data_IF_631224266083
#
_entry.id   IF_631224266083
#
_cell.length_a   1.000
_cell.length_b   1.000
_cell.length_c   1.000
_cell.angle_alpha   90.00
_cell.angle_beta   90.00
_cell.angle_gamma   90.00
#
_symmetry.space_group_name_H-M   'P 1'
#
loop_
_entity.id
_entity.type
_entity.pdbx_description
1 polymer ?
#
# COMPACT_ATOMS: atom_id res chain seq x y z
N UNK A 1 18.16 -10.61 -22.71
CA UNK A 1 17.24 -11.55 -23.02
C UNK A 1 15.24 -10.16 -23.36
N UNK A 2 14.74 -10.70 -24.34
CA UNK A 2 13.53 -9.26 -24.66
C UNK A 2 12.91 -9.69 -23.52
N UNK A 3 12.19 -8.76 -22.89
CA UNK A 3 11.74 -7.62 -22.06
C UNK A 3 10.70 -6.65 -21.96
N UNK A 4 9.17 -7.21 -21.98
CA UNK A 4 8.01 -6.31 -22.25
C UNK A 4 7.83 -5.66 -20.72
N UNK A 5 7.91 -4.11 -20.51
CA UNK A 5 7.57 -3.72 -19.29
C UNK A 5 6.91 -2.04 -19.79
N UNK A 6 6.31 -1.72 -18.99
CA UNK A 6 5.40 -0.60 -18.22
C UNK A 6 6.10 0.54 -18.03
N UNK A 7 6.39 1.47 -18.86
CA UNK A 7 7.36 2.78 -18.27
C UNK A 7 6.33 3.94 -18.26
N UNK A 8 6.83 4.91 -17.32
CA UNK A 8 6.38 6.04 -17.32
C UNK A 8 7.39 6.90 -18.11
N UNK A 9 6.90 7.87 -19.20
CA UNK A 9 7.79 8.62 -20.49
C UNK A 9 8.06 9.41 -20.00
N UNK A 10 7.02 10.33 -19.19
CA UNK A 10 7.27 11.59 -19.05
C UNK A 10 6.25 12.14 -17.75
N UNK A 11 6.10 12.72 -16.93
CA UNK A 11 5.15 13.59 -15.81
C UNK A 11 3.79 13.56 -16.61
N UNK A 12 2.59 12.91 -16.26
CA UNK A 12 1.46 13.12 -16.39
C UNK A 12 -0.20 12.56 -16.34
N UNK A 13 -0.94 12.46 -17.10
CA UNK A 13 -2.12 11.75 -16.53
C UNK A 13 -1.42 10.05 -17.33
N UNK A 14 -2.80 9.12 -17.07
CA UNK A 14 -2.45 7.50 -17.78
C UNK A 14 -1.86 7.86 -19.24
N UNK A 15 -1.95 8.37 -20.49
CA UNK A 15 -1.12 8.85 -20.79
C UNK A 15 0.26 8.73 -21.61
N UNK A 16 1.06 9.46 -20.09
CA UNK A 16 2.16 9.07 -19.90
C UNK A 16 2.96 7.85 -19.96
N UNK A 17 1.63 7.07 -19.71
CA UNK A 17 2.87 5.04 -19.86
C UNK A 17 2.18 4.91 -21.39
N UNK A 18 3.65 4.44 -21.34
CA UNK A 18 3.86 3.29 -22.58
C UNK A 18 4.06 1.80 -22.27
N UNK A 19 3.92 0.76 -22.93
CA UNK A 19 4.44 -0.63 -22.97
C UNK A 19 5.94 -0.61 -24.02
N UNK A 20 6.76 -1.09 -23.82
CA UNK A 20 7.89 -1.29 -24.53
C UNK A 20 8.75 -2.30 -24.40
N UNK A 21 9.19 -2.88 -25.28
CA UNK A 21 10.18 -4.20 -25.31
C UNK A 21 11.86 -3.95 -25.48
N UNK A 22 13.02 -4.21 -24.44
CA UNK A 22 14.13 -4.12 -24.58
C UNK A 22 14.60 -5.15 -24.03
N UNK A 23 15.92 -5.25 -24.31
CA UNK A 23 17.00 -6.33 -23.32
C UNK A 23 16.85 -6.01 -22.26
N UNK A 24 16.68 -7.00 -21.12
CA UNK A 24 16.94 -6.92 -19.66
C UNK A 24 18.13 -7.84 -19.46
N UNK A 25 19.39 -7.24 -19.06
CA UNK A 25 20.50 -8.06 -18.71
C UNK A 25 20.37 -8.61 -17.55
N UNK A 26 21.33 -9.92 -17.67
CA UNK A 26 21.25 -11.20 -17.00
C UNK A 26 21.55 -10.06 -15.32
N UNK A 27 20.95 -10.79 -14.65
CA UNK A 27 21.42 -10.38 -13.19
C UNK A 27 22.88 -10.44 -12.45
N UNK A 28 23.12 -9.41 -12.12
CA UNK A 28 24.40 -9.00 -11.32
C UNK A 28 24.90 -9.59 -10.30
N UNK A 29 25.55 -9.14 -9.58
CA UNK A 29 26.25 -10.17 -8.16
C UNK A 29 25.33 -9.37 -7.19
N UNK A 30 24.88 -10.41 -6.21
CA UNK A 30 23.73 -10.04 -5.53
C UNK A 30 22.18 -9.96 -5.78
N UNK A 31 21.81 -10.19 -7.04
CA UNK A 31 20.60 -10.13 -7.70
C UNK A 31 20.39 -11.25 -7.89
N UNK A 32 18.94 -11.16 -8.19
CA UNK A 32 17.60 -12.13 -8.84
C UNK A 32 17.33 -11.98 -9.89
N UNK A 33 17.24 -12.66 -11.23
CA UNK A 33 16.42 -12.36 -12.39
C UNK A 33 15.10 -12.81 -11.78
N UNK A 34 13.69 -12.30 -11.64
CA UNK A 34 12.40 -13.04 -11.76
C UNK A 34 11.55 -12.56 -12.72
N UNK A 35 11.06 -14.16 -12.93
CA UNK A 35 9.97 -13.81 -14.11
C UNK A 35 8.74 -13.53 -13.61
N UNK A 36 8.30 -12.46 -13.29
CA UNK A 36 6.85 -11.96 -13.06
C UNK A 36 5.79 -12.84 -13.23
N UNK A 37 5.02 -12.95 -12.33
CA UNK A 37 4.07 -13.87 -12.38
C UNK A 37 2.71 -12.48 -12.02
N UNK A 38 2.90 -11.81 -11.00
CA UNK A 38 2.10 -10.80 -10.64
C UNK A 38 2.98 -9.27 -10.32
N UNK A 39 2.15 -8.20 -10.95
CA UNK A 39 2.62 -7.05 -10.41
C UNK A 39 1.46 -6.03 -10.34
N UNK A 40 2.08 -5.19 -9.61
CA UNK A 40 0.45 -4.29 -8.60
C UNK A 40 0.71 -2.85 -9.18
N UNK A 41 -0.33 -2.08 -9.12
CA UNK A 41 -0.17 -0.80 -9.56
C UNK A 41 -0.81 -0.11 -7.97
N UNK A 42 -0.14 0.65 -7.88
CA UNK A 42 -0.58 1.44 -6.01
C UNK A 42 -0.84 3.00 -6.86
N UNK A 43 -1.72 3.36 -5.58
CA UNK A 43 -1.44 4.87 -5.76
C UNK A 43 -0.56 5.81 -5.38
N UNK A 44 0.73 5.45 -4.86
CA UNK A 44 2.09 5.51 -4.84
C UNK A 44 2.72 5.74 -5.93
N UNK A 45 2.48 5.17 -7.25
CA UNK A 45 2.65 4.93 -8.90
C UNK A 45 2.18 5.82 -9.61
N UNK A 46 0.70 6.03 -8.98
CA UNK A 46 -0.08 7.09 -9.59
C UNK A 46 0.31 8.91 -9.27
N UNK A 47 0.78 8.79 -7.67
CA UNK A 47 1.70 10.29 -7.29
C UNK A 47 2.97 10.49 -8.02
N UNK A 48 3.76 9.19 -8.17
CA UNK A 48 5.26 9.38 -8.60
C UNK A 48 4.72 10.17 -10.30
N UNK A 49 4.18 9.37 -10.90
CA UNK A 49 3.58 9.51 -12.53
C UNK A 49 3.25 11.35 -12.66
N UNK A 50 2.34 11.58 -11.65
CA UNK A 50 1.69 12.81 -11.59
C UNK A 50 3.08 14.13 -10.97
N UNK A 51 4.54 13.74 -10.72
CA UNK A 51 5.46 14.28 -9.89
C UNK A 51 5.32 14.71 -8.77
N UNK A 52 4.20 14.32 -7.92
CA UNK A 52 3.76 14.77 -6.26
C UNK A 52 4.75 13.59 -5.85
N UNK A 53 5.97 12.97 -6.00
CA UNK A 53 6.53 11.94 -4.89
C UNK A 53 8.18 12.83 -5.22
N UNK A 54 8.73 13.63 -4.04
CA UNK A 54 10.06 14.06 -4.17
C UNK A 54 11.22 12.56 -4.45
N UNK A 55 12.42 13.07 -5.24
CA UNK A 55 13.16 11.74 -5.25
C UNK A 55 12.96 10.75 -6.24
N UNK A 56 11.98 10.99 -7.60
CA UNK A 56 11.79 10.19 -8.45
C UNK A 56 12.68 9.58 -9.37
N UNK A 57 12.88 8.31 -10.22
CA UNK A 57 13.87 8.47 -11.04
C UNK A 57 13.33 9.13 -12.33
N UNK A 58 14.42 9.30 -13.13
CA UNK A 58 14.39 10.22 -14.04
C UNK A 58 13.54 9.23 -15.02
N UNK A 59 12.98 10.22 -16.29
CA UNK A 59 12.36 9.45 -16.87
C UNK A 59 12.95 9.13 -18.18
N UNK A 60 12.70 8.06 -18.81
CA UNK A 60 11.74 6.81 -18.82
C UNK A 60 12.41 6.22 -17.62
N UNK A 61 10.77 5.83 -17.30
CA UNK A 61 11.45 4.41 -15.96
C UNK A 61 10.13 3.55 -15.60
N UNK A 62 10.32 2.24 -15.09
CA UNK A 62 9.50 1.25 -15.05
C UNK A 62 8.91 1.46 -13.24
N UNK A 63 7.95 1.22 -13.33
CA UNK A 63 7.04 2.23 -12.10
C UNK A 63 6.78 0.61 -11.72
N UNK A 64 5.72 0.42 -10.44
CA UNK A 64 5.30 -0.83 -9.73
C UNK A 64 6.52 -1.02 -8.57
N UNK A 65 5.46 -1.24 -7.57
CA UNK A 65 6.15 -1.34 -6.08
C UNK A 65 6.70 -2.46 -5.53
N UNK A 66 5.94 -3.65 -5.96
CA UNK A 66 5.67 -5.03 -5.78
C UNK A 66 5.21 -6.06 -6.93
N UNK A 67 6.28 -6.74 -6.74
CA UNK A 67 5.85 -8.46 -7.75
C UNK A 67 5.60 -9.41 -6.56
N UNK A 68 5.24 -10.77 -7.37
CA UNK A 68 5.71 -11.74 -6.98
C UNK A 68 5.69 -12.79 -8.89
N UNK A 69 6.80 -13.22 -7.98
CA UNK A 69 7.30 -14.47 -9.42
C UNK A 69 7.97 -15.47 -9.28
N UNK A 70 8.82 -16.21 -10.54
CA UNK A 70 9.47 -16.96 -9.89
C UNK A 70 11.12 -16.23 -10.25
N UNK A 71 12.24 -16.72 -9.67
CA UNK A 71 12.87 -16.80 -9.59
C UNK A 71 13.73 -17.59 -11.02
N UNK A 72 14.30 -17.26 -12.04
CA UNK A 72 14.85 -17.45 -13.19
C UNK A 72 16.07 -17.83 -13.41
N UNK A 73 17.36 -16.90 -12.68
CA UNK A 73 18.68 -16.97 -12.73
C UNK A 73 18.83 -16.19 -11.15
N UNK A 74 19.92 -16.75 -11.20
CA UNK A 74 20.88 -16.05 -9.56
C UNK A 74 22.12 -15.33 -10.38
N UNK A 75 22.38 -14.61 -9.85
CA UNK A 75 23.82 -13.57 -10.20
C UNK A 75 24.66 -14.21 -9.23
N UNK A 76 25.94 -13.95 -9.43
CA UNK A 76 26.95 -14.47 -8.17
C UNK A 76 27.03 -14.12 -7.02
N UNK A 77 26.68 -14.81 -5.55
CA UNK A 77 26.93 -14.34 -4.41
C UNK A 77 25.57 -14.05 -3.88
N UNK A 78 24.84 -14.93 -4.56
CA UNK A 78 23.90 -15.39 -4.16
C UNK A 78 23.18 -16.34 -3.32
N UNK A 79 22.42 -16.12 -2.10
CA UNK A 79 22.63 -17.21 -1.20
C UNK A 79 21.41 -17.26 -0.40
N UNK A 80 20.65 -18.39 -0.54
CA UNK A 80 18.94 -18.60 0.33
C UNK A 80 18.15 -18.75 -1.12
N UNK A 81 18.52 -18.24 -2.48
CA UNK A 81 17.56 -18.52 -3.19
C UNK A 81 17.57 -19.11 -4.54
N UNK A 82 17.07 -20.34 -5.00
CA UNK A 82 17.44 -20.30 -6.25
C UNK A 82 16.67 -20.63 -7.32
N UNK A 83 17.06 -21.32 -8.16
CA UNK A 83 15.94 -20.98 -9.46
C UNK A 83 14.62 -22.26 -9.60
N UNK A 84 13.62 -21.77 -9.49
CA UNK A 84 12.87 -22.13 -9.51
C UNK A 84 11.80 -21.85 -8.24
N UNK A 85 12.40 -20.90 -6.97
CA UNK A 85 11.67 -20.26 -5.98
C UNK A 85 10.57 -19.51 -6.26
N UNK A 86 9.13 -19.96 -5.96
CA UNK A 86 8.56 -18.87 -5.88
C UNK A 86 8.66 -17.80 -4.73
N UNK A 87 8.31 -16.69 -5.51
CA UNK A 87 9.15 -14.87 -4.59
C UNK A 87 8.13 -13.94 -4.74
N UNK A 88 7.88 -13.01 -3.33
CA UNK A 88 7.33 -12.06 -3.36
C UNK A 88 8.25 -10.75 -2.95
N UNK A 89 8.20 -9.68 -3.44
CA UNK A 89 9.28 -8.66 -2.99
C UNK A 89 8.47 -7.23 -2.94
N UNK A 90 8.94 -6.43 -2.22
CA UNK A 90 8.96 -4.97 -2.43
C UNK A 90 9.88 -4.32 -3.07
N UNK A 91 9.82 -3.79 -4.15
CA UNK A 91 11.23 -3.69 -5.06
C UNK A 91 10.73 -1.92 -4.98
N UNK A 92 9.85 -1.05 -4.87
CA UNK A 92 9.76 0.60 -5.18
C UNK A 92 9.64 0.77 -5.90
N UNK A 93 10.41 0.41 -7.48
CA UNK A 93 10.10 0.36 -8.85
C UNK A 93 10.67 -0.71 -9.60
N UNK A 94 10.08 -0.95 -10.86
CA UNK A 94 10.68 -1.95 -11.45
C UNK A 94 9.61 -3.08 -11.45
N UNK A 95 8.59 -3.27 -10.92
CA UNK A 95 7.61 -4.58 -11.12
C UNK A 95 6.62 -4.35 -11.90
N UNK A 96 6.68 -3.86 -12.87
CA UNK A 96 5.54 -4.05 -14.02
C UNK A 96 6.36 -4.12 -14.94
N UNK A 97 6.65 -5.38 -15.56
CA UNK A 97 7.75 -5.67 -16.77
C UNK A 97 7.13 -7.50 -16.38
N UNK A 98 7.41 -8.13 -17.55
CA UNK A 98 7.84 -9.70 -17.62
C UNK A 98 8.82 -10.22 -16.93
N UNK A 99 10.28 -9.17 -16.50
CA UNK A 99 10.78 -10.04 -15.45
C UNK A 99 11.47 -8.80 -15.02
N UNK A 100 12.08 -8.86 -14.06
CA UNK A 100 12.66 -7.83 -13.58
C UNK A 100 14.30 -7.88 -12.96
N UNK A 101 15.19 -7.87 -12.72
CA UNK A 101 16.35 -7.93 -11.71
C UNK A 101 16.16 -6.96 -10.55
N UNK A 102 15.79 -7.98 -9.02
CA UNK A 102 15.82 -7.41 -7.92
C UNK A 102 17.10 -8.03 -7.35
N UNK A 103 17.45 -7.21 -6.04
CA UNK A 103 18.18 -7.55 -5.01
C UNK A 103 17.95 -8.47 -4.54
N UNK A 104 18.84 -9.90 -4.19
CA UNK A 104 18.36 -11.19 -3.03
C UNK A 104 18.48 -10.87 -1.68
N UNK A 105 18.54 -10.10 -1.74
CA UNK A 105 18.21 -9.46 0.00
C UNK A 105 16.43 -8.87 -0.21
N UNK A 106 15.73 -8.63 -0.98
CA UNK A 106 14.41 -8.07 -0.78
C UNK A 106 13.43 -9.92 -0.64
N UNK A 107 13.54 -10.28 -1.64
CA UNK A 107 12.42 -11.63 -2.21
C UNK A 107 12.06 -12.40 -0.41
N UNK A 108 10.70 -12.77 -0.18
CA UNK A 108 10.49 -13.36 0.64
C UNK A 108 9.80 -14.34 -0.27
N UNK A 109 10.30 -16.14 0.19
CA UNK A 109 9.72 -17.53 -0.40
C UNK A 109 8.59 -17.26 -0.17
N UNK A 110 7.48 -17.72 -0.91
CA UNK A 110 6.20 -17.93 -0.93
C UNK A 110 5.80 -19.08 -0.41
N UNK A 111 4.99 -19.16 0.09
CA UNK A 111 4.65 -20.93 1.23
C UNK A 111 3.59 -21.60 -0.05
N UNK A 112 3.64 -23.22 -0.18
CA UNK A 112 2.69 -23.31 -1.18
C UNK A 112 0.91 -23.03 -0.64
N UNK A 113 0.19 -22.98 -2.04
CA UNK A 113 -1.65 -22.75 -1.60
C UNK A 113 -2.03 -21.00 -1.86
N UNK A 114 -1.13 -20.27 -1.43
CA UNK A 114 -1.87 -18.85 -2.02
C UNK A 114 -1.91 -18.61 -3.69
N UNK A 115 -2.40 -17.92 -4.18
CA UNK A 115 -2.67 -17.81 -5.47
C UNK A 115 -1.26 -15.99 -5.74
N UNK A 116 -0.50 -16.42 -6.38
CA UNK A 116 0.01 -14.91 -7.32
C UNK A 116 -0.34 -13.70 -6.50
N UNK A 117 -1.92 -13.04 -6.96
CA UNK A 117 -2.43 -12.21 -6.97
C UNK A 117 -2.85 -11.86 -5.67
N UNK A 118 -3.01 -12.86 -4.57
CA UNK A 118 -3.11 -12.70 -3.36
C UNK A 118 -2.00 -12.57 -2.55
N UNK A 119 -1.12 -13.42 -2.65
CA UNK A 119 0.34 -13.16 -2.05
C UNK A 119 0.79 -11.46 -2.59
N UNK A 120 0.45 -11.32 -3.56
CA UNK A 120 0.98 -9.21 -4.31
C UNK A 120 0.26 -9.14 -3.37
N UNK A 121 -0.95 -8.81 -3.41
CA UNK A 121 -1.88 -7.81 -2.40
C UNK A 121 -1.10 -7.61 -1.04
N UNK A 122 -0.21 -8.35 -0.43
CA UNK A 122 0.36 -8.79 1.11
C UNK A 122 1.58 -7.48 1.00
N UNK A 123 2.31 -7.61 -0.17
CA UNK A 123 3.86 -6.88 -0.43
C UNK A 123 3.61 -5.37 -0.26
N UNK A 124 3.06 -4.91 -0.70
CA UNK A 124 2.65 -3.69 -0.72
C UNK A 124 1.34 -2.82 0.78
N UNK A 125 0.23 -3.60 0.55
CA UNK A 125 -0.72 -3.15 0.69
C UNK A 125 -0.81 -3.85 2.77
N UNK A 126 -0.70 -4.85 2.74
CA UNK A 126 -0.71 -5.61 3.91
C UNK A 126 0.20 -5.68 4.82
N UNK A 127 1.73 -5.28 4.55
CA UNK A 127 2.76 -4.70 5.29
C UNK A 127 3.27 -3.70 5.72
N UNK A 128 1.91 -2.45 4.94
CA UNK A 128 1.80 -1.14 4.96
C UNK A 128 1.16 -0.99 6.34
N UNK A 129 0.18 -1.52 6.11
CA UNK A 129 -0.91 -1.84 7.28
C UNK A 129 -0.65 -1.90 8.13
N UNK A 130 0.20 -3.65 8.26
CA UNK A 130 0.60 -4.51 9.36
C UNK A 130 1.51 -3.40 9.99
N UNK A 131 2.06 -2.76 9.36
CA UNK A 131 3.58 -2.29 10.09
C UNK A 131 2.36 -0.35 10.58
N UNK A 132 1.95 -0.01 10.23
CA UNK A 132 0.97 0.77 10.73
C UNK A 132 0.16 0.84 11.95
N UNK A 133 -0.28 -0.49 11.96
CA UNK A 133 -1.05 -1.22 13.37
C UNK A 133 -0.20 -1.39 14.32
N UNK A 134 0.77 -2.02 14.03
CA UNK A 134 1.44 -3.03 14.99
C UNK A 134 2.87 -1.75 15.97
N UNK A 135 3.51 -1.49 14.38
CA UNK A 135 5.04 -0.49 14.84
C UNK A 135 4.57 0.66 15.16
N UNK A 136 3.81 1.33 14.90
CA UNK A 136 3.44 3.01 14.29
C UNK A 136 2.25 3.22 15.80
N UNK A 137 0.94 2.57 15.82
CA UNK A 137 0.02 3.02 16.39
C UNK A 137 0.12 2.29 17.76
N UNK A 138 0.55 0.66 17.44
CA UNK A 138 1.21 0.01 18.63
C UNK A 138 -0.52 -0.39 18.84
N UNK A 139 -1.39 -0.94 18.29
CA UNK A 139 -2.65 -1.18 18.90
C UNK A 139 -2.82 -2.35 19.56
N UNK A 140 -3.61 -2.61 20.73
CA UNK A 140 -3.75 -3.66 21.71
C UNK A 140 -5.37 -3.99 21.70
N UNK A 141 -5.83 -5.31 21.58
CA UNK A 141 -7.00 -6.06 22.17
C UNK A 141 -7.92 -4.84 22.79
N UNK A 142 -9.21 -4.60 22.59
CA UNK A 142 -10.21 -3.88 22.55
C UNK A 142 -10.43 -2.14 22.34
N UNK A 143 -8.92 -1.84 21.73
CA UNK A 143 -8.72 -0.44 21.10
C UNK A 143 -9.71 -0.36 20.04
N UNK A 144 -9.63 1.27 19.62
CA UNK A 144 -10.75 1.48 18.75
C UNK A 144 -10.10 2.28 17.69
N UNK A 145 -10.32 1.75 16.59
CA UNK A 145 -9.71 2.51 15.34
C UNK A 145 -10.48 3.17 14.25
N UNK A 146 -10.03 4.41 13.80
CA UNK A 146 -11.09 4.69 12.40
C UNK A 146 -10.03 5.08 11.26
N UNK A 147 -10.07 3.59 10.33
CA UNK A 147 -9.67 3.40 8.68
C UNK A 147 -10.81 4.42 8.04
N UNK A 148 -9.47 5.56 7.11
CA UNK A 148 -10.38 6.56 6.13
C UNK A 148 -9.57 5.73 4.70
N UNK A 149 -10.55 5.72 3.63
CA UNK A 149 -10.57 4.88 3.02
C UNK A 149 -10.86 3.53 2.55
N UNK A 150 -11.77 3.08 3.24
CA UNK A 150 -11.81 1.46 4.46
C UNK A 150 -11.87 0.56 3.15
N UNK A 151 -12.65 0.75 2.02
CA UNK A 151 -12.41 0.42 1.21
C UNK A 151 -11.86 -0.40 0.13
N UNK A 152 -10.44 0.63 0.26
CA UNK A 152 -9.56 0.25 -0.28
C UNK A 152 -8.27 -0.56 -0.22
N UNK A 153 -7.34 -0.84 -0.53
CA UNK A 153 -6.56 -2.12 -0.20
C UNK A 153 -6.17 -2.06 1.00
N UNK A 154 -5.45 -0.89 1.22
CA UNK A 154 -4.70 -0.81 2.65
C UNK A 154 -5.97 -0.69 3.63
N UNK A 155 -7.16 0.37 3.58
CA UNK A 155 -7.93 -0.19 4.32
C UNK A 155 -8.83 -1.57 4.46
N UNK A 156 -8.74 -1.69 3.73
CA UNK A 156 -9.42 -3.85 3.83
C UNK A 156 -8.05 -4.27 4.98
N UNK A 157 -7.16 -3.78 4.17
CA UNK A 157 -6.07 -5.00 5.49
C UNK A 157 -6.01 -4.46 6.78
N UNK A 158 -6.04 -3.44 6.76
CA UNK A 158 -6.21 -2.53 8.47
C UNK A 158 -7.50 -3.32 9.58
N UNK A 159 -8.81 -3.43 8.58
CA UNK A 159 -9.84 -3.74 8.96
C UNK A 159 -9.87 -5.09 9.24
N UNK A 160 -9.17 -6.35 8.66
CA UNK A 160 -8.56 -7.51 8.40
C UNK A 160 -7.67 -7.59 10.19
N UNK A 161 -6.94 -7.27 9.53
CA UNK A 161 -5.48 -6.76 11.01
C UNK A 161 -6.19 -6.78 12.06
N UNK A 162 -7.11 -5.70 12.28
CA UNK A 162 -7.79 -5.09 13.33
C UNK A 162 -8.03 -6.07 13.89
N UNK A 163 -9.14 -6.42 13.10
CA UNK A 163 -9.89 -7.94 14.05
C UNK A 163 -8.85 -9.06 14.28
N UNK A 164 -8.01 -9.54 13.52
CA UNK A 164 -6.84 -10.67 14.05
C UNK A 164 -6.32 -10.07 15.43
N UNK A 165 -6.26 -8.51 15.61
CA UNK A 165 -5.77 -7.93 16.85
C UNK A 165 -6.58 -7.69 17.84
N UNK A 166 -7.86 -8.23 17.70
CA UNK A 166 -8.75 -7.97 18.67
C UNK A 166 -9.32 -6.57 18.61
N UNK A 167 -8.98 -5.56 18.19
CA UNK A 167 -9.51 -4.59 17.87
C UNK A 167 -10.90 -3.71 17.36
N UNK A 168 -11.59 -2.93 17.69
CA UNK A 168 -12.72 -2.28 16.79
C UNK A 168 -12.66 -1.92 15.52
N UNK A 169 -12.95 -1.68 14.26
CA UNK A 169 -12.78 -0.59 13.34
C UNK A 169 -13.90 -0.14 13.09
N UNK A 170 -13.59 1.21 13.09
CA UNK A 170 -14.80 1.80 12.11
C UNK A 170 -13.75 2.37 10.65
N UNK A 171 -14.61 2.06 10.13
CA UNK A 171 -14.52 2.99 8.41
C UNK A 171 -14.96 3.67 7.58
N UNK A 172 -14.13 4.88 7.16
CA UNK A 172 -15.22 5.32 6.32
C UNK A 172 -14.90 5.07 4.86
N UNK A 173 -16.27 4.72 3.72
CA UNK A 173 -16.54 4.47 2.64
C UNK A 173 -17.92 4.99 2.47
N UNK A 174 -17.88 5.72 0.76
CA UNK A 174 -19.16 5.90 -0.15
C UNK A 174 -19.94 4.46 0.11
N UNK A 175 -21.21 4.69 0.45
CA UNK A 175 -22.55 3.83 0.66
C UNK A 175 -22.56 2.31 -0.31
N UNK A 176 -22.18 2.83 -1.01
CA UNK A 176 -22.10 1.52 -2.47
C UNK A 176 -20.63 0.39 -1.85
N UNK A 177 -19.64 0.51 -1.15
CA UNK A 177 -18.75 0.36 -0.74
C UNK A 177 -18.81 -0.45 0.98
N UNK A 178 -20.18 0.14 1.49
CA UNK A 178 -20.07 -0.27 3.02
C UNK A 178 -19.86 -1.75 3.10
N UNK A 179 -20.38 -2.93 1.91
CA UNK A 179 -20.66 -4.01 2.21
C UNK A 179 -19.72 -4.95 2.50
N UNK A 180 -18.09 -4.32 1.97
CA UNK A 180 -16.96 -4.65 1.89
C UNK A 180 -16.32 -4.56 3.17
N UNK A 181 -16.71 -3.05 4.03
CA UNK A 181 -16.34 -2.69 5.35
C UNK A 181 -16.70 -3.73 6.24
N UNK A 182 -18.23 -3.60 6.18
CA UNK A 182 -19.06 -4.56 7.11
C UNK A 182 -18.58 -6.14 6.89
N UNK A 183 -17.46 -6.77 5.38
CA UNK A 183 -17.53 -8.04 4.99
C UNK A 183 -16.24 -7.93 6.31
N UNK A 184 -15.20 -7.17 6.42
CA UNK A 184 -13.77 -7.37 6.92
C UNK A 184 -14.04 -6.95 8.56
N UNK A 185 -14.94 -6.79 9.01
CA UNK A 185 -15.58 -6.05 10.30
C UNK A 185 -15.18 -5.07 11.15
N UNK A 186 -15.59 -4.10 10.17
CA UNK A 186 -15.59 -2.39 10.15
C UNK A 186 -16.96 -2.22 10.25
N UNK A 187 -17.14 -1.23 11.37
CA UNK A 187 -19.06 -0.38 10.96
C UNK A 187 -18.26 0.57 10.05
N UNK A 188 -19.50 0.66 9.10
CA UNK A 188 -18.97 1.39 7.60
C UNK A 188 -19.65 3.69 8.30
N UNK A 189 -19.24 4.30 7.79
CA UNK A 189 -19.07 5.37 8.25
C UNK A 189 -19.43 6.24 6.61
N UNK A 190 -20.65 6.34 6.22
CA UNK A 190 -21.37 7.18 4.70
C UNK A 190 -20.07 8.69 4.93
N UNK A 191 -19.12 9.16 4.40
CA UNK A 191 -18.37 9.98 4.73
C UNK A 191 -19.03 11.30 3.60
N UNK A 192 -19.61 10.99 2.79
CA UNK A 192 -20.80 11.60 1.87
C UNK A 192 -21.71 12.37 2.98
N UNK A 193 -22.56 11.17 3.32
CA UNK A 193 -23.68 11.86 4.02
C UNK A 193 -23.98 12.08 5.41
N UNK A 194 -22.40 11.75 6.05
CA UNK A 194 -22.27 11.99 7.29
C UNK A 194 -21.33 12.75 8.23
N UNK A 195 -21.23 13.92 9.22
CA UNK A 195 -19.99 13.98 9.68
C UNK A 195 -19.37 12.96 10.23
N UNK A 196 -18.10 12.88 10.23
CA UNK A 196 -17.42 11.24 10.51
C UNK A 196 -16.69 11.30 11.24
N UNK A 197 -16.64 12.89 11.74
CA UNK A 197 -15.78 13.08 13.31
C UNK A 197 -17.36 12.80 14.51
N UNK A 198 -18.03 13.35 14.05
CA UNK A 198 -19.84 13.31 15.05
C UNK A 198 -19.68 11.57 14.74
N UNK A 199 -20.11 11.43 13.83
CA UNK A 199 -20.07 9.76 13.79
C UNK A 199 -19.03 8.73 14.82
N UNK A 200 -18.09 9.29 14.55
CA UNK A 200 -17.12 8.01 15.07
C UNK A 200 -17.18 8.39 16.79
N UNK A 201 -17.13 9.94 17.33
CA UNK A 201 -17.22 9.92 18.22
C UNK A 201 -18.22 9.17 19.17
N UNK A 202 -20.14 9.31 18.78
CA UNK A 202 -21.26 8.80 19.14
C UNK A 202 -20.87 7.33 19.32
N UNK A 203 -20.14 6.33 18.21
CA UNK A 203 -20.14 5.14 18.01
C UNK A 203 -19.24 4.98 19.07
N UNK A 204 -17.89 5.61 18.94
CA UNK A 204 -16.53 5.22 20.52
C UNK A 204 -16.67 5.85 21.44
N UNK A 205 -17.91 5.96 21.81
CA UNK A 205 -17.78 6.50 23.33
C UNK A 205 -16.83 7.98 23.60
N UNK A 206 -16.79 8.91 22.82
CA UNK A 206 -15.46 10.07 23.16
C UNK A 206 -14.40 10.07 22.04
N UNK A 207 -14.33 8.90 21.52
CA UNK A 207 -13.48 8.77 20.60
C UNK A 207 -12.31 7.37 20.29
N UNK A 208 -11.61 7.51 19.07
CA UNK A 208 -11.08 6.03 18.84
C UNK A 208 -9.24 6.40 19.39
N UNK A 209 -8.60 5.24 19.62
CA UNK A 209 -7.16 5.33 20.13
C UNK A 209 -6.38 5.61 18.60
N UNK A 210 -6.88 5.32 17.22
CA UNK A 210 -5.80 5.58 16.49
C UNK A 210 -6.94 5.95 15.45
N UNK A 211 -5.99 6.55 14.24
CA UNK A 211 -6.77 7.06 13.05
C UNK A 211 -5.83 6.72 11.77
N UNK A 212 -6.27 6.13 10.52
CA UNK A 212 -5.31 5.68 9.34
C UNK A 212 -5.93 6.75 8.46
N UNK A 213 -5.16 7.42 7.81
CA UNK A 213 -5.31 8.58 7.14
C UNK A 213 -4.21 8.44 5.96
N UNK A 214 -5.02 8.45 5.05
CA UNK A 214 -4.38 8.54 3.07
C UNK A 214 -4.99 9.48 2.71
N UNK A 215 -5.48 10.95 3.24
CA UNK A 215 -6.23 11.42 2.67
C UNK A 215 -5.39 13.02 2.79
N UNK A 216 -4.93 13.03 3.97
CA UNK A 216 -4.06 14.74 3.82
C UNK A 216 -4.61 16.03 4.24
N UNK A 217 -3.73 17.02 3.94
CA UNK A 217 -4.42 18.23 3.84
C UNK A 217 -5.72 18.38 5.02
N UNK A 218 -6.35 19.36 4.93
CA UNK A 218 -7.39 20.00 5.88
C UNK A 218 -8.19 18.75 6.47
N UNK A 219 -8.57 17.14 6.07
CA UNK A 219 -8.88 16.29 6.24
C UNK A 219 -8.23 16.00 7.84
N UNK A 220 -7.13 16.28 8.06
CA UNK A 220 -5.62 16.17 9.25
C UNK A 220 -6.36 16.50 10.52
N UNK A 221 -6.86 17.62 10.23
CA UNK A 221 -7.45 18.26 11.60
C UNK A 221 -8.78 17.53 11.90
N UNK A 222 -9.76 16.82 10.94
CA UNK A 222 -10.94 16.16 11.65
C UNK A 222 -10.68 15.43 11.84
N UNK A 223 -9.63 14.20 11.51
CA UNK A 223 -8.92 13.31 11.62
C UNK A 223 -8.54 13.07 13.23
N UNK A 224 -7.87 14.25 13.72
CA UNK A 224 -6.95 14.04 14.62
C UNK A 224 -8.48 14.43 16.05
N UNK A 225 -9.41 15.09 15.05
CA UNK A 225 -10.59 15.66 16.88
C UNK A 225 -11.24 14.54 16.84
N UNK A 226 -11.24 13.20 16.10
CA UNK A 226 -11.80 11.61 16.03
C UNK A 226 -10.93 11.18 17.67
N UNK A 227 -9.93 11.44 17.39
CA UNK A 227 -9.19 10.82 18.21
C UNK A 227 -9.30 11.09 20.03
N UNK A 228 -9.53 10.32 21.01
CA UNK A 228 -9.43 10.21 22.45
C UNK A 228 -7.65 11.17 22.55
N UNK A 229 -7.59 11.86 23.87
CA UNK A 229 -6.41 12.12 24.74
C UNK A 229 -5.23 10.91 24.68
N UNK A 230 -4.33 11.13 24.38
CA UNK A 230 -3.28 10.19 24.12
C UNK A 230 -3.67 9.47 22.65
N UNK A 231 -4.58 9.92 21.92
CA UNK A 231 -4.30 8.51 20.54
C UNK A 231 -3.40 8.94 19.48
N UNK A 232 -3.46 8.21 18.59
CA UNK A 232 -2.21 8.38 17.37
C UNK A 232 -2.95 8.64 16.11
N UNK A 233 -2.78 9.85 15.49
CA UNK A 233 -3.21 9.38 14.08
C UNK A 233 -1.56 9.76 13.39
N UNK A 234 -1.94 8.46 12.20
CA UNK A 234 -1.20 7.76 11.26
C UNK A 234 -1.48 8.54 10.31
N UNK A 235 -0.46 9.38 9.15
CA UNK A 235 -0.93 9.59 8.11
C UNK A 235 -0.30 9.23 7.23
N UNK A 236 -0.44 8.58 5.69
CA UNK A 236 0.04 7.53 5.10
C UNK A 236 -0.05 7.67 3.91
N UNK A 237 -0.93 8.95 3.55
CA UNK A 237 -0.72 9.20 2.06
C UNK A 237 -1.18 10.98 1.79
N UNK A 238 -1.31 10.91 0.73
CA UNK A 238 -1.61 12.36 0.40
C UNK A 238 -2.34 12.62 -0.95
N UNK A 239 -3.45 11.97 -1.09
CA UNK A 239 -4.83 11.94 -1.64
C UNK A 239 -5.40 12.83 -2.30
N UNK A 240 -5.33 13.96 -1.12
CA UNK A 240 -5.49 15.41 -1.55
C UNK A 240 -4.69 16.27 -2.39
N UNK A 241 -3.71 15.52 -2.47
CA UNK A 241 -2.14 16.34 -3.57
C UNK A 241 -2.52 15.83 -4.54
N UNK A 242 -3.45 15.11 -5.01
CA UNK A 242 -3.95 14.66 -6.64
C UNK A 242 -4.55 16.01 -7.51
N UNK A 243 -5.61 16.59 -6.46
CA UNK A 243 -6.28 17.34 -6.95
C UNK A 243 -5.98 18.99 -6.63
N UNK A 244 -4.75 19.19 -5.66
CA UNK A 244 -4.59 20.53 -5.43
C UNK A 244 -3.15 20.73 -5.59
N UNK A 245 -2.48 19.88 -5.98
CA UNK A 245 -1.14 20.18 -6.58
C UNK A 245 0.13 19.87 -5.45
N UNK A 246 1.21 20.61 -5.66
CA UNK A 246 2.43 20.95 -4.74
C UNK A 246 2.07 21.48 -3.42
N UNK A 247 1.56 22.08 -3.34
CA UNK A 247 1.08 23.31 -1.97
C UNK A 247 0.42 22.68 -1.33
N UNK A 248 -0.62 21.27 -1.52
CA UNK A 248 -1.10 20.38 0.00
C UNK A 248 -0.42 19.70 -0.02
N UNK A 249 0.98 19.36 -0.48
CA UNK A 249 1.45 18.51 0.63
C UNK A 249 2.83 19.15 1.32
N UNK A 250 2.80 20.48 0.82
CA UNK A 250 3.69 21.84 1.70
C UNK A 250 2.18 21.44 3.06
N UNK A 251 1.40 21.69 2.88
CA UNK A 251 0.30 22.56 3.97
C UNK A 251 -0.02 20.53 4.92
N UNK A 252 0.33 19.92 4.03
CA UNK A 252 -0.11 18.52 4.80
C UNK A 252 1.04 18.20 6.06
N UNK A 253 2.56 18.83 5.34
CA UNK A 253 3.37 18.63 6.54
C UNK A 253 3.23 19.69 7.75
N UNK A 254 3.26 20.67 6.98
CA UNK A 254 2.75 21.95 7.95
C UNK A 254 1.46 22.00 8.99
N UNK A 255 0.62 21.65 8.68
CA UNK A 255 -0.28 20.64 9.41
C UNK A 255 0.10 19.81 10.67
N UNK A 256 1.24 18.88 10.03
CA UNK A 256 1.39 17.79 11.10
C UNK A 256 2.39 18.23 11.76
N UNK A 257 2.98 19.07 11.50
CA UNK A 257 4.26 20.34 12.40
C UNK A 257 3.23 20.71 13.53
N UNK A 258 2.51 21.19 12.86
CA UNK A 258 1.30 22.46 13.81
C UNK A 258 0.72 21.50 14.97
N UNK A 259 0.61 20.08 14.53
CA UNK A 259 -1.04 19.10 15.63
C UNK A 259 0.23 18.20 16.57
N UNK A 260 1.87 18.23 16.31
CA UNK A 260 2.51 17.79 17.29
C UNK A 260 3.14 18.47 18.03
N UNK A 261 2.79 20.10 17.58
CA UNK A 261 3.33 21.32 19.29
C UNK A 261 2.35 21.16 20.08
N UNK A 262 0.66 20.64 19.56
CA UNK A 262 0.29 20.51 20.56
C UNK A 262 -0.01 19.58 22.18
N UNK A 263 0.17 20.72 23.32
CA UNK A 263 0.79 19.88 24.56
C UNK A 263 -0.71 18.99 25.04
N UNK A 264 -0.24 17.16 25.57
CA UNK A 264 -1.54 16.51 26.06
C UNK A 264 -2.40 16.07 24.95
N UNK A 265 -2.07 16.72 23.77
CA UNK A 265 -2.87 16.18 21.91
C UNK A 265 -2.02 14.95 21.82
N UNK A 266 -3.19 14.31 20.81
CA UNK A 266 -2.96 12.92 20.37
C UNK A 266 -1.44 13.26 19.17
N UNK A 267 -1.01 11.81 19.38
CA UNK A 267 0.80 11.44 18.66
C UNK A 267 -0.09 11.56 17.49
N UNK A 268 0.99 12.33 16.44
CA UNK A 268 1.23 12.23 15.11
C UNK A 268 2.09 11.83 14.13
N UNK A 269 2.08 10.82 13.69
CA UNK A 269 2.90 10.05 12.74
C UNK A 269 2.83 10.32 11.53
N UNK A 270 3.57 10.56 10.37
CA UNK A 270 3.75 10.15 9.03
C UNK A 270 3.97 8.44 9.10
N UNK A 271 4.13 8.09 7.86
CA UNK A 271 4.11 6.65 7.60
C UNK A 271 4.16 6.78 6.26
N UNK A 272 5.54 6.07 5.70
CA UNK A 272 5.91 5.59 4.36
C UNK A 272 6.74 4.50 4.87
N UNK A 273 5.84 3.42 3.74
CA UNK A 273 7.00 2.05 3.42
C UNK A 273 8.54 1.86 2.61
N UNK A 274 9.33 1.45 3.08
CA UNK A 274 10.72 2.07 3.10
C UNK A 274 11.68 3.46 3.09
N UNK A 275 10.58 4.09 3.96
CA UNK A 275 10.83 5.36 4.45
C UNK A 275 10.75 5.66 6.02
N UNK A 276 9.77 5.16 6.73
CA UNK A 276 9.80 5.20 8.14
C UNK A 276 11.07 4.45 8.61
N UNK A 277 11.61 4.95 9.70
CA UNK A 277 12.20 4.41 10.97
C UNK A 277 12.01 2.72 11.01
N UNK A 278 10.53 2.68 11.18
CA UNK A 278 10.30 1.34 11.67
C UNK A 278 10.21 0.36 9.99
N UNK A 279 10.19 1.12 9.12
CA UNK A 279 10.12 0.28 7.46
C UNK A 279 11.50 0.26 6.85
N UNK A 280 12.12 -0.87 7.56
CA UNK A 280 13.38 -1.04 6.52
C UNK A 280 13.28 -2.61 6.42
N UNK A 281 14.48 -2.75 5.20
CA UNK A 281 14.20 -4.19 4.54
C UNK A 281 14.30 -5.25 5.35
N UNK A 282 14.46 -5.43 5.96
CA UNK A 282 14.42 -6.14 7.12
C UNK A 282 12.92 -6.54 7.98
N UNK A 283 12.69 -5.28 8.42
CA UNK A 283 11.30 -5.17 8.76
C UNK A 283 9.87 -5.70 7.82
N UNK A 284 10.33 -4.94 6.33
CA UNK A 284 9.16 -5.66 5.69
C UNK A 284 9.37 -6.79 5.30
N UNK A 285 10.47 -7.57 4.81
CA UNK A 285 10.30 -9.06 4.84
C UNK A 285 10.15 -9.96 5.92
N UNK A 286 10.26 -9.81 7.15
CA UNK A 286 9.80 -10.34 8.30
C UNK A 286 8.36 -10.18 8.43
N UNK A 287 8.01 -8.92 8.04
CA UNK A 287 6.44 -8.49 8.53
C UNK A 287 5.54 -9.72 6.87
N UNK A 288 6.31 -9.60 5.94
CA UNK A 288 5.78 -10.20 4.69
C UNK A 288 5.29 -11.68 4.84
N UNK A 289 6.73 -12.09 5.33
CA UNK A 289 6.87 -13.38 5.51
C UNK A 289 5.81 -14.51 6.94
N UNK A 290 5.30 -13.15 7.79
CA UNK A 290 4.58 -13.30 8.76
C UNK A 290 2.96 -13.15 8.55
N UNK A 291 2.78 -12.23 7.64
CA UNK A 291 1.45 -12.17 7.01
C UNK A 291 1.57 -13.39 5.39
N UNK A 292 2.33 -13.70 4.92
CA UNK A 292 2.43 -14.97 3.57
C UNK A 292 1.58 -16.47 4.68
N UNK A 293 2.39 -16.48 5.97
CA UNK A 293 2.33 -17.74 6.69
C UNK A 293 0.75 -17.40 6.84
N UNK A 294 -0.12 -16.17 7.66
CA UNK A 294 -1.29 -15.85 8.01
C UNK A 294 -2.46 -15.93 6.63
N UNK A 295 -2.11 -15.76 5.39
CA UNK A 295 -2.27 -15.92 4.22
C UNK A 295 -2.68 -17.44 3.86
N UNK A 296 -1.27 -18.24 3.95
CA UNK A 296 -1.52 -19.63 3.69
C UNK A 296 -2.38 -20.52 4.76
N UNK A 297 -2.52 -20.42 6.00
CA UNK A 297 -3.26 -20.57 7.33
C UNK A 297 -4.99 -20.04 6.91
N UNK A 298 -5.32 -19.09 5.63
CA UNK A 298 -6.73 -18.91 5.77
C UNK A 298 -7.31 -17.80 6.62
N UNK A 299 -6.31 -17.30 7.05
CA UNK A 299 -6.31 -16.11 8.23
C UNK A 299 -6.89 -14.58 7.77
N UNK A 300 -6.47 -14.46 6.34
CA UNK A 300 -6.17 -13.15 5.84
C UNK A 300 -7.10 -13.72 4.22
N UNK A 301 -7.91 -12.84 3.91
CA UNK A 301 -8.75 -12.68 2.84
C UNK A 301 -8.43 -11.07 1.61
N UNK A 302 -7.55 -11.31 0.67
CA UNK A 302 -7.11 -9.97 0.11
C UNK A 302 -7.91 -9.68 -0.79
N UNK A 303 -8.33 -8.53 -1.41
CA UNK A 303 -8.99 -8.88 -2.43
C UNK A 303 -8.35 -8.16 -3.88
N UNK A 304 -8.29 -9.18 -4.93
CA UNK A 304 -7.94 -8.53 -6.06
C UNK A 304 -9.17 -7.88 -6.92
N UNK A 305 -8.63 -6.70 -6.59
CA UNK A 305 -10.50 -5.75 -7.42
C UNK A 305 -10.43 -5.65 -9.21
N UNK A 306 -9.28 -6.09 -9.63
CA UNK A 306 -8.75 -5.95 -11.36
C UNK A 306 -7.74 -7.10 -11.78
N UNK A 307 -7.78 -7.97 -12.41
CA UNK A 307 -6.38 -8.57 -13.09
C UNK A 307 -6.42 -7.97 -14.52
N UNK A 308 -5.07 -7.02 -14.88
CA UNK A 308 -5.09 -6.97 -15.99
C UNK A 308 -3.77 -7.43 -17.22
N UNK A 309 -3.78 -7.29 -17.92
CA UNK A 309 -2.70 -7.70 -18.54
C UNK A 309 -1.81 -6.19 -18.67
N UNK A 310 -0.39 -6.55 -18.63
CA UNK A 310 0.40 -5.53 -18.89
C UNK A 310 0.32 -4.72 -19.87
N UNK A 311 -0.09 -4.96 -20.84
CA UNK A 311 -0.42 -4.37 -21.92
C UNK A 311 -1.59 -3.11 -21.73
N UNK A 312 -2.43 -3.30 -20.63
CA UNK A 312 -3.38 -2.52 -20.10
C UNK A 312 -2.96 -1.51 -19.00
N UNK A 313 -1.83 -1.09 -18.93
CA UNK A 313 -1.02 -0.81 -17.46
C UNK A 313 -1.49 0.78 -17.56
N UNK A 314 -2.27 1.89 -18.62
CA UNK A 314 -2.67 3.01 -19.02
C UNK A 314 -4.17 2.57 -18.11
N UNK A 315 -5.28 1.71 -18.33
CA UNK A 315 -6.13 1.12 -17.55
C UNK A 315 -6.17 0.71 -16.14
N UNK A 316 -4.93 0.16 -15.89
CA UNK A 316 -5.07 -0.42 -14.22
C UNK A 316 -4.52 1.55 -13.51
N UNK A 317 -3.82 2.22 -13.79
CA UNK A 317 -3.12 3.54 -13.73
C UNK A 317 -4.66 4.10 -13.32
N UNK A 318 -5.37 4.21 -14.52
CA UNK A 318 -6.69 5.04 -14.61
C UNK A 318 -7.90 4.67 -13.22
N UNK A 319 -7.85 3.39 -13.14
CA UNK A 319 -8.79 2.90 -12.15
C UNK A 319 -8.57 3.09 -10.97
N UNK A 320 -6.82 2.67 -10.43
CA UNK A 320 -5.98 3.52 -9.60
C UNK A 320 -6.62 4.84 -8.87
N UNK A 321 -6.28 5.55 -10.00
CA UNK A 321 -6.40 7.25 -9.78
C UNK A 321 -8.22 7.81 -9.50
N UNK A 322 -8.73 6.93 -9.90
CA UNK A 322 -10.19 7.87 -10.00
C UNK A 322 -10.64 6.39 -8.50
N UNK A 323 -10.28 5.72 -7.80
CA UNK A 323 -10.72 4.63 -6.98
C UNK A 323 -12.03 4.01 -7.34
N UNK A 324 -12.27 3.90 -8.38
CA UNK A 324 -13.29 2.92 -8.83
C UNK A 324 -13.67 1.59 -8.08
N UNK A 325 -12.48 1.10 -7.83
CA UNK A 325 -12.16 -0.08 -7.54
C UNK A 325 -12.62 -0.33 -5.72
N UNK A 326 -12.77 -1.51 -5.36
CA UNK A 326 -12.56 -2.16 -3.93
C UNK A 326 -11.46 -3.02 -4.05
N UNK A 327 -10.57 -2.95 -3.41
CA UNK A 327 -9.01 -3.64 -3.52
C UNK A 327 -7.79 -3.35 -4.16
N UNK A 328 -7.26 -4.71 -4.51
CA UNK A 328 -5.74 -4.14 -5.28
C UNK A 328 -5.69 -4.22 -6.83
N UNK A 329 -5.36 -3.64 -7.35
CA UNK A 329 -5.62 -4.20 -9.16
C UNK A 329 -4.16 -4.33 -9.72
N UNK A 330 -4.34 -5.49 -10.37
CA UNK A 330 -3.09 -6.49 -10.43
C UNK A 330 -2.86 -6.22 -11.95
N UNK A 331 -1.41 -6.18 -12.27
CA UNK A 331 -0.71 -6.48 -13.79
C UNK A 331 -0.50 -7.68 -13.59
N UNK A 332 -0.57 -8.56 -14.84
CA UNK A 332 -0.12 -10.05 -15.21
C UNK A 332 -0.18 -9.75 -16.25
N UNK A 333 2.01 -10.29 -16.54
CA UNK A 333 2.11 -10.47 -17.45
C UNK A 333 1.89 -11.41 -18.44
N UNK A 334 1.78 -11.41 -19.51
CA UNK A 334 1.32 -12.25 -20.82
C UNK A 334 1.99 -13.14 -21.13
#
# INVERSE_FOLDING_TARGET
>A
MRNRRAVITRRGGPEALAVVEDDLPDPGPGEVQVRVLASGVAFGDVLKRRGLIPGMPRHPYTPGYDLVGVVEKAGAGVEGLKEGDRVAAYVVNGANAERANVAADLPVVVPPGPGDAEALCLVLNYVTAWQMLHRVAEMRPGQRLLVHGAAGGVGQALLQLARLAGAIAYGTASKPKHDVVARFGGVPIDYRAEDFVRRVLDLSGGGVDAVFDPVGGKHLWRSWRALRPGGTLVSYGISSGLSKGRGEILLIFFLMALLKLRPGGPRVRFYGIGTSDCSTKETIRADLAALLALLAERKLEPVVAARLPLSEARKAHDLVEHGRLAGKVVLVPG
#
